data_IF_820025965530
#
_entry.id   IF_820025965530
#
_cell.length_a   1.000
_cell.length_b   1.000
_cell.length_c   1.000
_cell.angle_alpha   90.00
_cell.angle_beta   90.00
_cell.angle_gamma   90.00
#
_symmetry.space_group_name_H-M   'P 1'
#
loop_
_entity.id
_entity.type
_entity.pdbx_description
1 polymer ?
#
# COMPACT_ATOMS: atom_id res chain seq x y z
N UNK A 1 -19.83 -3.62 9.65
CA UNK A 1 -19.50 -3.93 8.41
C UNK A 1 -21.12 -4.38 7.67
N UNK A 2 -20.74 -4.95 6.28
CA UNK A 2 -22.16 -5.22 5.34
C UNK A 2 -21.54 -6.53 4.73
N UNK A 3 -22.33 -7.18 4.66
CA UNK A 3 -22.21 -8.78 3.77
C UNK A 3 -22.69 -8.77 2.33
N UNK A 4 -21.81 -9.74 1.62
CA UNK A 4 -22.14 -9.70 0.37
C UNK A 4 -22.39 -11.05 0.61
N UNK A 5 -23.03 -11.43 -0.08
CA UNK A 5 -24.33 -12.52 -0.96
C UNK A 5 -24.04 -12.50 -2.49
N UNK A 6 -23.66 -13.99 -2.32
CA UNK A 6 -23.33 -14.70 -3.90
C UNK A 6 -24.04 -15.78 -4.88
N UNK A 7 -24.55 -15.43 -5.59
CA UNK A 7 -25.38 -16.79 -6.17
C UNK A 7 -24.51 -17.22 -7.25
N UNK A 8 -24.11 -18.49 -6.95
CA UNK A 8 -23.78 -19.65 -7.95
C UNK A 8 -23.74 -20.95 -7.84
N UNK A 9 -23.37 -21.92 -9.17
CA UNK A 9 -24.32 -23.29 -9.13
C UNK A 9 -23.53 -24.44 -8.41
N UNK A 10 -21.94 -23.68 -7.90
CA UNK A 10 -20.40 -24.21 -7.05
C UNK A 10 -20.30 -23.58 -5.94
N UNK A 11 -20.83 -23.69 -4.77
CA UNK A 11 -20.89 -22.64 -3.80
C UNK A 11 -19.49 -22.93 -3.15
N UNK A 12 -18.83 -24.20 -2.65
CA UNK A 12 -17.64 -24.86 -2.26
C UNK A 12 -16.53 -24.03 -3.32
N UNK A 13 -16.32 -24.43 -4.91
CA UNK A 13 -15.79 -24.06 -5.37
C UNK A 13 -15.47 -22.63 -5.65
N UNK A 14 -15.92 -21.97 -5.63
CA UNK A 14 -16.56 -20.12 -5.74
C UNK A 14 -15.70 -19.94 -4.58
N UNK A 15 -16.24 -20.63 -3.86
CA UNK A 15 -15.63 -20.08 -2.10
C UNK A 15 -13.59 -20.46 -1.84
N UNK A 16 -13.12 -21.83 -2.20
CA UNK A 16 -11.66 -21.79 -2.66
C UNK A 16 -11.18 -21.04 -3.21
N UNK A 17 -12.07 -20.55 -4.81
CA UNK A 17 -11.23 -19.35 -5.65
C UNK A 17 -11.19 -18.27 -5.09
N UNK A 18 -12.25 -17.68 -4.36
CA UNK A 18 -12.41 -16.17 -3.63
C UNK A 18 -11.16 -16.39 -2.81
N UNK A 19 -11.41 -17.41 -1.73
CA UNK A 19 -9.72 -17.40 -0.88
C UNK A 19 -8.53 -17.63 -1.65
N UNK A 20 -8.30 -18.15 -2.55
CA UNK A 20 -7.20 -18.24 -3.34
C UNK A 20 -6.63 -17.04 -3.65
N UNK A 21 -7.50 -16.64 -4.74
CA UNK A 21 -7.38 -15.35 -5.12
C UNK A 21 -7.39 -13.94 -3.92
N UNK A 22 -7.73 -14.24 -3.29
CA UNK A 22 -7.81 -12.94 -1.74
C UNK A 22 -5.86 -13.30 -1.46
N UNK A 23 -6.11 -14.74 -0.97
CA UNK A 23 -4.25 -14.90 -0.63
C UNK A 23 -3.18 -14.33 -1.70
N UNK A 24 -3.80 -14.66 -2.96
CA UNK A 24 -2.36 -13.89 -3.76
C UNK A 24 -2.32 -12.52 -3.69
N UNK A 25 -3.36 -12.24 -3.76
CA UNK A 25 -3.48 -10.87 -3.65
C UNK A 25 -2.95 -10.09 -2.30
N UNK A 26 -3.47 -10.47 -1.37
CA UNK A 26 -2.74 -10.04 -0.03
C UNK A 26 -1.20 -9.64 -0.25
N UNK A 27 -0.39 -11.36 -0.51
CA UNK A 27 1.15 -11.38 -0.96
C UNK A 27 1.62 -10.63 -2.05
N UNK A 28 0.91 -10.29 -2.78
CA UNK A 28 0.91 -9.01 -3.90
C UNK A 28 1.22 -7.73 -3.17
N UNK A 29 0.53 -7.45 -2.67
CA UNK A 29 0.65 -6.30 -1.61
C UNK A 29 1.35 -6.66 -0.60
N UNK A 30 1.91 -7.38 -0.27
CA UNK A 30 2.97 -7.32 0.79
C UNK A 30 4.30 -6.75 0.20
N UNK A 31 4.42 -7.88 -0.65
CA UNK A 31 5.56 -7.79 -1.80
C UNK A 31 5.53 -6.08 -2.23
N UNK A 32 4.38 -5.57 -2.57
CA UNK A 32 4.71 -4.42 -3.04
C UNK A 32 4.56 -3.19 -2.30
N UNK A 33 4.45 -3.44 -0.77
CA UNK A 33 4.73 -2.47 0.56
C UNK A 33 6.17 -2.92 1.03
N UNK A 34 6.89 -3.96 0.72
CA UNK A 34 8.18 -4.16 1.20
C UNK A 34 9.17 -2.92 0.05
N UNK A 35 8.98 -3.35 -1.05
CA UNK A 35 9.62 -2.94 -2.44
C UNK A 35 9.35 -1.37 -1.89
N UNK A 36 8.26 -0.78 -1.49
CA UNK A 36 7.90 1.13 -1.40
C UNK A 36 8.64 1.75 -0.09
N UNK A 37 8.74 0.47 0.76
CA UNK A 37 9.67 1.06 1.92
C UNK A 37 11.05 0.93 1.51
N UNK A 38 11.24 0.02 0.96
CA UNK A 38 12.98 -0.32 0.69
C UNK A 38 13.23 1.08 -0.23
N UNK A 39 12.79 1.40 -0.96
CA UNK A 39 12.42 2.96 -1.87
C UNK A 39 12.44 3.64 -1.06
N UNK A 40 12.00 3.84 -0.36
CA UNK A 40 11.56 5.44 1.03
C UNK A 40 12.66 5.07 1.58
N UNK A 41 13.39 3.78 1.86
CA UNK A 41 14.56 4.29 2.66
C UNK A 41 16.08 4.46 2.25
N UNK A 42 15.72 4.01 0.37
CA UNK A 42 16.96 4.83 -0.36
C UNK A 42 16.96 6.46 -0.33
N UNK A 43 15.77 6.73 -0.56
CA UNK A 43 15.76 8.49 -0.29
C UNK A 43 15.84 9.22 0.97
N UNK A 44 15.50 8.40 2.09
CA UNK A 44 15.91 8.68 3.78
C UNK A 44 16.87 8.62 3.81
N UNK A 45 18.21 7.65 3.38
CA UNK A 45 19.56 7.62 3.85
C UNK A 45 20.12 8.61 2.36
N UNK A 46 19.64 8.77 1.46
CA UNK A 46 20.67 9.62 0.55
C UNK A 46 19.96 11.11 1.15
N UNK A 47 19.05 11.75 1.61
CA UNK A 47 18.68 12.67 2.15
C UNK A 47 18.91 13.00 3.49
N UNK A 48 19.20 11.95 4.42
CA UNK A 48 19.65 11.49 6.06
C UNK A 48 18.24 12.51 6.35
N UNK A 49 16.53 12.06 5.86
CA UNK A 49 15.68 12.97 6.67
C UNK A 49 15.02 11.58 6.22
N UNK A 50 13.98 11.93 7.29
CA UNK A 50 12.91 10.33 7.85
C UNK A 50 11.96 11.24 6.37
N UNK A 51 11.14 10.12 5.74
CA UNK A 51 9.72 10.62 4.99
C UNK A 51 8.35 11.61 5.54
N UNK A 52 8.07 11.19 6.61
CA UNK A 52 7.37 12.40 7.86
C UNK A 52 8.17 13.34 8.03
N UNK A 53 9.26 13.44 8.21
CA UNK A 53 9.93 15.05 8.24
C UNK A 53 10.18 15.65 7.29
N UNK A 54 10.03 14.83 5.73
CA UNK A 54 10.43 15.48 4.47
C UNK A 54 8.94 15.72 4.31
N UNK A 55 7.47 15.25 4.07
CA UNK A 55 6.43 15.24 3.75
C UNK A 55 6.16 16.83 5.01
N UNK A 56 6.39 16.87 5.84
CA UNK A 56 5.79 18.38 6.88
C UNK A 56 6.75 19.40 6.25
N UNK A 57 8.00 19.40 6.36
CA UNK A 57 8.45 19.98 5.67
C UNK A 57 8.22 20.75 4.22
N UNK A 58 8.16 20.04 3.47
CA UNK A 58 7.36 20.17 2.23
C UNK A 58 6.16 20.90 2.14
N UNK A 59 5.37 20.31 2.96
CA UNK A 59 4.01 21.00 3.43
C UNK A 59 4.01 22.39 4.41
N UNK A 60 4.95 22.30 4.95
CA UNK A 60 5.10 24.25 4.93
C UNK A 60 5.98 25.09 4.48
N UNK A 61 6.33 24.56 2.80
CA UNK A 61 7.15 25.54 2.46
C UNK A 61 8.62 25.63 2.89
N UNK A 62 9.25 24.70 4.27
CA UNK A 62 10.42 24.82 4.42
C UNK A 62 11.06 24.09 3.66
N UNK A 63 11.19 23.34 2.94
CA UNK A 63 12.60 23.01 1.77
C UNK A 63 12.12 23.14 0.31
N UNK A 64 12.85 24.18 0.30
CA UNK A 64 13.35 24.93 -1.19
C UNK A 64 13.03 23.74 -2.35
N UNK A 65 12.50 23.59 -3.22
CA UNK A 65 12.08 22.89 -4.16
C UNK A 65 13.47 23.42 -5.25
N UNK A 66 15.16 22.16 -5.37
CA UNK A 66 15.57 21.96 -5.91
C UNK A 66 15.84 21.07 -7.05
N UNK A 67 16.19 21.71 -8.38
CA UNK A 67 16.22 20.88 -9.62
C UNK A 67 16.53 19.18 -9.63
N UNK A 68 17.32 19.53 -8.29
CA UNK A 68 18.26 17.77 -8.60
C UNK A 68 17.70 16.48 -7.45
N UNK A 69 16.60 17.25 -6.97
CA UNK A 69 15.83 16.57 -5.94
C UNK A 69 14.75 15.83 -6.35
N UNK A 70 14.69 14.62 -6.05
CA UNK A 70 13.32 13.97 -6.77
C UNK A 70 12.32 13.73 -5.78
N UNK A 71 11.90 14.94 -5.52
CA UNK A 71 10.52 15.04 -4.23
C UNK A 71 9.65 14.40 -5.17
N UNK A 72 9.34 14.79 -6.26
CA UNK A 72 8.23 14.18 -6.52
C UNK A 72 7.89 12.48 -6.51
N UNK A 73 9.08 11.67 -6.68
CA UNK A 73 9.38 10.50 -7.23
C UNK A 73 9.14 10.05 -5.19
N UNK A 74 9.54 10.84 -4.09
CA UNK A 74 9.43 10.70 -2.93
C UNK A 74 8.00 10.29 -2.41
N UNK A 75 7.51 11.73 -2.56
CA UNK A 75 6.31 12.33 -2.73
C UNK A 75 4.85 10.91 -3.21
N UNK A 76 5.62 10.67 -4.21
CA UNK A 76 5.07 8.86 -4.71
C UNK A 76 4.46 8.13 -4.14
N UNK A 77 6.52 8.18 -3.73
CA UNK A 77 6.31 5.98 -3.30
C UNK A 77 5.61 6.49 -1.70
N UNK A 78 5.58 7.68 -0.48
CA UNK A 78 4.76 7.88 0.51
C UNK A 78 3.40 7.71 0.19
N UNK A 79 3.09 8.09 -0.78
CA UNK A 79 1.35 7.88 -1.35
C UNK A 79 1.01 6.65 -1.80
N UNK A 80 2.07 5.85 -2.15
CA UNK A 80 1.84 4.51 -2.95
C UNK A 80 1.71 3.53 -1.54
N UNK A 81 2.81 3.78 -0.84
CA UNK A 81 2.25 3.03 0.29
C UNK A 81 1.49 3.51 1.32
N UNK A 82 0.47 4.42 1.67
CA UNK A 82 -0.06 4.35 1.88
C UNK A 82 -1.43 3.61 1.54
N UNK A 83 -1.74 3.90 0.05
CA UNK A 83 -2.71 3.06 -0.50
C UNK A 83 -2.63 1.67 -0.57
N UNK A 84 -1.48 1.04 -0.67
CA UNK A 84 -1.06 -0.90 -0.62
C UNK A 84 -1.68 -0.81 0.41
N UNK A 85 -0.84 -0.35 1.93
CA UNK A 85 -1.66 -0.34 3.11
C UNK A 85 -2.68 -0.37 3.90
N UNK A 86 -3.83 0.29 3.18
CA UNK A 86 -5.27 0.85 2.88
C UNK A 86 -5.87 -0.47 2.19
N UNK A 87 -5.48 -1.21 1.04
CA UNK A 87 -5.93 -2.06 0.35
C UNK A 87 -5.61 -3.35 1.08
N UNK A 88 -4.19 -3.98 1.58
CA UNK A 88 -4.13 -4.58 2.39
C UNK A 88 -4.99 -4.73 3.60
N UNK A 89 -4.87 -3.44 4.43
CA UNK A 89 -6.09 -3.95 5.41
C UNK A 89 -7.43 -4.04 5.34
N UNK A 90 -8.08 -3.40 4.41
CA UNK A 90 -9.59 -3.64 3.26
C UNK A 90 -9.66 -5.40 3.38
N UNK A 91 -8.23 -5.94 2.91
CA UNK A 91 -8.46 -7.35 2.07
C UNK A 91 -8.61 -8.53 3.47
N UNK A 92 -7.66 -8.04 4.08
CA UNK A 92 -7.39 -8.48 5.64
C UNK A 92 -8.28 -8.89 6.26
N UNK A 93 -9.34 -8.06 6.03
CA UNK A 93 -10.85 -7.60 7.35
C UNK A 93 -11.61 -8.67 6.36
N UNK A 94 -11.80 -9.28 5.46
CA UNK A 94 -12.49 -10.41 4.50
C UNK A 94 -12.78 -11.32 5.45
N UNK A 95 -13.98 -12.12 5.84
CA UNK A 95 -14.21 -12.84 6.54
C UNK A 95 -15.27 -13.98 5.58
N UNK A 96 -15.28 -15.07 5.30
CA UNK A 96 -16.11 -15.99 5.11
C UNK A 96 -16.96 -16.64 5.91
N UNK A 97 -18.32 -16.84 5.99
CA UNK A 97 -19.39 -17.02 6.74
C UNK A 97 -19.92 -18.37 6.23
N UNK A 98 -20.54 -19.34 6.82
CA UNK A 98 -21.05 -20.81 6.25
C UNK A 98 -22.52 -20.90 6.54
#
# INVERSE_FOLDING_TARGET
MAELKIKCEQPEFVRHLFQDVLRERIESLEKGIQRTLERLQEFENKYELSTVEFLNRFANDEIQHRLDMEFDEWIGESRMLTTLQDKLYLLKGVEFFD
#
